data_IF_116347537654
#
_entry.id   IF_116347537654
#
_cell.length_a   1.000
_cell.length_b   1.000
_cell.length_c   1.000
_cell.angle_alpha   90.00
_cell.angle_beta   90.00
_cell.angle_gamma   90.00
#
_symmetry.space_group_name_H-M   'P 1'
#
loop_
_entity.id
_entity.type
_entity.pdbx_description
1 polymer ?
#
# COMPACT_ATOMS: atom_id res chain seq x y z
N UNK A 1 7.64 -17.41 -8.26
CA UNK A 1 8.39 -18.72 -7.23
C UNK A 1 9.39 -18.15 -6.25
N UNK A 2 9.17 -19.00 -4.71
CA UNK A 2 9.70 -18.69 -3.96
C UNK A 2 10.77 -18.85 -3.78
N UNK A 3 11.60 -17.71 -4.13
CA UNK A 3 13.19 -17.72 -3.80
C UNK A 3 13.68 -17.89 -2.40
N UNK A 4 14.38 -18.77 -1.78
CA UNK A 4 15.24 -18.79 -0.55
C UNK A 4 15.88 -17.48 -0.65
N UNK A 5 16.52 -17.01 -1.76
CA UNK A 5 17.62 -15.65 -1.67
C UNK A 5 16.44 -14.27 -1.67
N UNK A 6 15.33 -14.08 -2.00
CA UNK A 6 14.53 -13.36 -2.00
C UNK A 6 13.96 -13.34 -0.18
N UNK A 7 13.81 -14.32 0.41
CA UNK A 7 13.47 -14.57 1.72
C UNK A 7 14.63 -13.66 2.79
N UNK A 8 16.08 -14.14 2.31
CA UNK A 8 16.88 -13.26 3.24
C UNK A 8 17.32 -12.23 3.06
N UNK A 9 16.92 -12.04 0.91
CA UNK A 9 17.28 -10.15 1.31
C UNK A 9 15.99 -9.37 1.94
N UNK A 10 15.21 -10.16 2.02
CA UNK A 10 13.89 -9.11 2.81
C UNK A 10 14.08 -9.28 4.35
N UNK A 11 14.49 -10.20 4.93
CA UNK A 11 15.45 -10.29 6.26
C UNK A 11 16.26 -9.19 6.29
N UNK A 12 17.17 -9.54 5.87
CA UNK A 12 18.40 -8.49 5.84
C UNK A 12 17.90 -6.72 5.72
N UNK A 13 16.98 -6.49 4.74
CA UNK A 13 16.66 -5.06 4.98
C UNK A 13 15.61 -4.57 6.22
N UNK A 14 15.10 -5.59 6.03
CA UNK A 14 13.92 -5.47 7.42
C UNK A 14 14.86 -4.96 8.72
N UNK A 15 15.81 -5.73 9.01
CA UNK A 15 16.57 -6.01 9.97
C UNK A 15 17.84 -4.60 10.24
N UNK A 16 17.82 -4.27 8.77
CA UNK A 16 19.15 -3.67 9.06
C UNK A 16 18.38 -1.77 8.99
N UNK A 17 16.93 -2.02 8.69
CA UNK A 17 15.76 -0.85 8.59
C UNK A 17 15.79 -0.75 9.97
N UNK A 18 15.15 -1.57 10.71
CA UNK A 18 14.81 -1.64 12.36
C UNK A 18 15.87 -1.09 13.11
N UNK A 19 17.43 -1.61 12.89
CA UNK A 19 18.00 -0.94 13.66
C UNK A 19 19.01 0.45 13.13
N UNK A 20 18.92 0.91 11.73
CA UNK A 20 18.90 2.51 11.76
C UNK A 20 17.76 2.94 12.33
N UNK A 21 16.48 2.96 12.73
CA UNK A 21 15.71 3.18 12.84
C UNK A 21 15.84 3.27 14.90
N UNK A 22 17.02 2.88 15.50
CA UNK A 22 17.19 2.52 16.63
C UNK A 22 15.67 1.85 17.58
N UNK A 23 15.10 0.68 16.29
CA UNK A 23 13.89 -0.26 17.23
C UNK A 23 14.75 -0.87 18.09
N UNK A 24 13.51 -0.49 19.66
CA UNK A 24 14.46 -1.28 20.52
C UNK A 24 13.41 -2.76 20.91
N UNK A 25 13.70 -3.92 21.10
CA UNK A 25 12.94 -4.94 20.88
C UNK A 25 13.61 -5.58 22.67
N UNK A 26 12.29 -6.05 23.37
CA UNK A 26 12.79 -6.63 24.67
C UNK A 26 13.88 -8.38 24.58
N UNK A 27 14.54 -7.90 25.40
CA UNK A 27 16.29 -8.88 25.33
C UNK A 27 15.79 -10.20 25.49
N UNK A 28 14.24 -10.51 25.99
CA UNK A 28 14.06 -11.60 26.03
C UNK A 28 13.20 -12.64 24.79
N UNK A 29 12.84 -12.16 24.23
CA UNK A 29 12.30 -11.84 23.10
C UNK A 29 13.08 -13.52 22.51
N UNK A 30 12.43 -14.48 22.01
CA UNK A 30 13.37 -15.55 21.20
C UNK A 30 13.13 -15.71 19.75
N UNK A 31 11.89 -14.63 18.98
CA UNK A 31 11.56 -14.59 17.90
C UNK A 31 11.77 -13.14 17.67
N UNK A 32 12.28 -12.51 16.66
CA UNK A 32 12.61 -10.88 16.66
C UNK A 32 12.01 -10.42 15.79
N UNK A 33 11.79 -9.04 15.67
CA UNK A 33 10.65 -8.07 15.28
C UNK A 33 10.89 -8.26 13.70
N UNK A 34 11.90 -8.74 13.42
CA UNK A 34 12.72 -8.89 11.76
C UNK A 34 11.66 -9.92 11.34
N UNK A 35 12.23 -11.04 12.31
CA UNK A 35 11.59 -12.63 11.60
C UNK A 35 10.27 -12.27 11.83
N UNK A 36 9.49 -11.74 12.64
CA UNK A 36 8.12 -11.63 12.84
C UNK A 36 7.24 -10.44 11.62
N UNK A 37 7.99 -9.83 10.86
CA UNK A 37 8.03 -8.66 9.91
C UNK A 37 7.78 -9.43 8.58
N UNK A 38 9.07 -10.12 8.29
CA UNK A 38 9.48 -10.76 7.36
C UNK A 38 8.54 -12.23 6.93
N UNK A 39 7.96 -13.21 8.20
CA UNK A 39 7.12 -14.08 7.88
C UNK A 39 5.64 -13.04 7.47
N UNK A 40 5.35 -11.81 7.93
CA UNK A 40 4.68 -11.44 7.63
C UNK A 40 4.28 -10.83 6.27
N UNK A 41 5.74 -10.29 5.55
CA UNK A 41 5.53 -9.98 4.13
C UNK A 41 6.16 -11.70 3.18
N UNK A 42 6.32 -12.77 3.68
CA UNK A 42 6.51 -13.84 3.04
C UNK A 42 4.63 -13.88 2.99
N UNK A 43 4.13 -13.89 4.00
CA UNK A 43 2.68 -14.33 3.96
C UNK A 43 1.46 -13.23 2.59
N UNK A 44 2.14 -12.23 3.02
CA UNK A 44 1.11 -11.47 2.02
C UNK A 44 1.98 -11.34 0.65
N UNK A 45 3.18 -11.85 0.46
CA UNK A 45 3.73 -12.21 -0.96
C UNK A 45 3.13 -13.83 -1.80
N UNK A 46 3.68 -14.56 -1.09
CA UNK A 46 3.62 -16.07 -1.41
C UNK A 46 2.34 -16.70 -0.85
N UNK A 47 1.74 -16.56 0.41
CA UNK A 47 0.52 -17.11 1.24
C UNK A 47 -0.73 -16.70 0.80
N UNK A 48 -0.83 -15.14 0.23
CA UNK A 48 -2.28 -14.66 0.18
C UNK A 48 -2.51 -13.68 1.22
N UNK A 49 -1.66 -13.80 2.52
CA UNK A 49 -1.79 -13.38 3.13
C UNK A 49 -2.31 -14.13 5.09
N UNK A 50 -2.04 -15.30 4.54
CA UNK A 50 -2.21 -16.52 5.18
C UNK A 50 -1.46 -16.50 6.14
N UNK A 51 -0.90 -15.96 7.23
CA UNK A 51 -0.24 -15.40 8.30
C UNK A 51 0.12 -17.23 8.69
N UNK A 52 -0.65 -18.09 9.26
CA UNK A 52 -0.11 -19.18 10.07
C UNK A 52 0.89 -20.22 8.93
N UNK A 53 0.12 -20.55 7.67
CA UNK A 53 0.45 -20.76 6.55
C UNK A 53 2.27 -20.36 6.33
N UNK A 54 2.33 -19.32 6.38
CA UNK A 54 3.59 -18.44 6.21
C UNK A 54 4.55 -18.87 7.89
N UNK A 55 3.96 -18.98 8.76
CA UNK A 55 4.62 -19.17 10.42
C UNK A 55 5.42 -21.04 10.08
N UNK A 56 4.18 -21.57 9.82
CA UNK A 56 4.53 -23.07 9.30
C UNK A 56 5.81 -22.84 8.73
N UNK A 57 5.53 -22.72 7.28
CA UNK A 57 7.09 -22.43 6.25
C UNK A 57 7.88 -22.15 7.04
N UNK A 58 8.28 -20.93 7.69
CA UNK A 58 9.65 -20.58 8.07
C UNK A 58 10.08 -21.07 8.93
N UNK A 59 9.03 -21.77 10.12
CA UNK A 59 9.24 -22.92 10.89
C UNK A 59 10.04 -24.12 10.48
N UNK A 60 9.80 -24.18 9.49
CA UNK A 60 9.58 -25.69 8.85
C UNK A 60 11.29 -25.89 8.16
N UNK A 61 11.51 -24.96 7.37
CA UNK A 61 12.41 -24.33 6.43
C UNK A 61 13.66 -23.94 7.18
N UNK A 62 13.30 -23.81 8.50
CA UNK A 62 14.53 -23.31 9.77
C UNK A 62 14.92 -21.76 9.91
N UNK A 63 14.28 -21.13 8.85
CA UNK A 63 14.50 -19.66 8.94
C UNK A 63 13.86 -19.06 10.53
N UNK A 64 12.90 -19.68 11.18
CA UNK A 64 12.72 -18.82 12.50
C UNK A 64 12.34 -20.08 13.16
N UNK A 65 12.95 -21.26 13.75
CA UNK A 65 12.93 -22.11 14.16
C UNK A 65 12.44 -22.03 15.64
N UNK A 66 12.47 -21.24 16.20
CA UNK A 66 11.77 -20.62 17.51
C UNK A 66 10.44 -19.62 16.97
N UNK A 67 9.68 -20.26 15.66
CA UNK A 67 8.53 -19.45 16.02
C UNK A 67 7.55 -19.54 16.42
N UNK A 68 6.96 -17.93 17.10
CA UNK A 68 5.42 -18.07 18.20
C UNK A 68 4.55 -19.16 17.77
N UNK A 69 3.73 -18.91 18.38
CA UNK A 69 2.19 -19.66 18.15
C UNK A 69 1.19 -18.89 17.51
N UNK A 70 0.19 -19.11 16.87
CA UNK A 70 -0.53 -18.45 16.20
C UNK A 70 -1.19 -16.70 16.92
N UNK A 71 -1.60 -17.27 18.36
CA UNK A 71 -1.66 -15.72 18.89
C UNK A 71 -1.05 -15.53 19.15
N UNK A 72 -0.24 -15.43 19.61
CA UNK A 72 1.32 -14.85 20.36
C UNK A 72 1.87 -14.15 18.90
N UNK A 73 2.07 -15.20 17.64
CA UNK A 73 2.30 -14.11 16.20
C UNK A 73 1.80 -12.82 16.28
N UNK A 74 0.21 -12.96 15.83
CA UNK A 74 -0.63 -12.07 15.64
C UNK A 74 -0.26 -10.48 16.85
N UNK A 75 -0.77 -10.66 17.71
CA UNK A 75 -0.36 -9.84 19.01
C UNK A 75 0.86 -9.57 18.69
N UNK A 76 2.44 -10.29 18.31
CA UNK A 76 3.25 -9.19 18.20
C UNK A 76 3.52 -8.40 16.68
N UNK A 77 2.72 -9.26 15.51
CA UNK A 77 2.56 -8.41 14.28
C UNK A 77 1.76 -7.40 15.07
N UNK A 78 0.95 -7.18 15.93
CA UNK A 78 -0.21 -5.79 15.98
C UNK A 78 0.55 -4.78 16.61
N UNK A 79 1.90 -5.15 17.40
CA UNK A 79 3.06 -4.58 18.70
C UNK A 79 3.76 -3.80 17.39
N UNK A 80 4.25 -4.32 16.27
CA UNK A 80 5.21 -4.11 15.66
C UNK A 80 4.54 -3.61 14.18
N UNK A 81 3.13 -3.05 14.02
CA UNK A 81 2.37 -2.32 12.62
C UNK A 81 3.20 -0.87 12.42
N UNK A 82 3.41 -0.47 13.83
CA UNK A 82 3.70 1.43 13.67
C UNK A 82 5.07 0.96 13.30
N UNK A 83 6.37 0.43 13.72
CA UNK A 83 7.58 0.23 13.15
C UNK A 83 7.42 0.05 11.85
N UNK A 84 6.81 -1.02 11.28
CA UNK A 84 6.39 -1.30 9.95
C UNK A 84 5.88 -0.23 9.15
N UNK A 85 5.05 0.95 9.40
CA UNK A 85 4.38 1.68 8.72
C UNK A 85 5.91 2.49 8.72
N UNK A 86 6.32 3.25 9.90
CA UNK A 86 7.71 3.87 9.93
C UNK A 86 8.68 3.76 8.82
N UNK A 87 9.15 2.19 8.44
CA UNK A 87 10.27 1.90 7.81
C UNK A 87 9.91 1.82 6.34
N UNK A 88 8.56 1.43 6.05
CA UNK A 88 7.83 1.96 4.91
C UNK A 88 8.16 3.30 3.91
N UNK A 89 7.20 4.28 5.15
CA UNK A 89 7.52 5.44 4.82
C UNK A 89 9.26 6.04 4.48
N UNK A 90 9.76 5.59 5.23
CA UNK A 90 11.57 6.05 5.13
C UNK A 90 12.50 5.42 4.02
N UNK A 91 11.30 3.90 3.54
CA UNK A 91 12.05 3.53 2.38
C UNK A 91 11.38 4.16 1.07
N UNK A 92 10.03 4.34 1.37
CA UNK A 92 9.31 5.58 0.10
C UNK A 92 10.49 7.00 -0.02
N UNK A 93 10.75 7.33 0.96
CA UNK A 93 11.00 8.86 1.03
C UNK A 93 12.83 8.98 0.62
N UNK A 94 13.07 7.65 1.03
CA UNK A 94 14.57 7.61 0.56
C UNK A 94 14.54 7.38 -0.96
N UNK A 95 13.83 6.54 -1.47
CA UNK A 95 13.94 6.31 -2.76
C UNK A 95 13.40 7.51 -3.92
N UNK A 96 12.41 8.03 -3.11
CA UNK A 96 11.66 9.61 -3.15
C UNK A 96 13.20 11.33 -3.73
N UNK A 97 13.96 10.86 -2.42
CA UNK A 97 15.32 11.51 -2.56
C UNK A 97 16.59 11.08 -3.31
N UNK A 98 16.79 9.82 -3.27
CA UNK A 98 17.14 9.57 -4.76
C UNK A 98 16.84 9.75 -6.50
N UNK A 99 15.51 9.50 -6.34
CA UNK A 99 15.12 9.95 -7.71
C UNK A 99 15.24 11.55 -8.14
N UNK A 100 15.05 12.60 -7.29
CA UNK A 100 15.12 13.83 -7.56
C UNK A 100 13.88 14.10 -7.68
N UNK A 101 13.88 15.19 -8.46
CA UNK A 101 12.06 15.62 -9.60
C UNK A 101 12.29 14.28 -10.43
N UNK A 102 11.21 13.95 -10.28
CA UNK A 102 10.66 12.58 -11.37
C UNK A 102 9.07 12.73 -11.52
N UNK A 103 8.69 11.74 -12.41
CA UNK A 103 7.26 11.34 -13.02
C UNK A 103 6.95 10.24 -11.57
N UNK A 104 5.91 10.54 -11.02
CA UNK A 104 4.57 9.81 -10.06
C UNK A 104 3.33 9.22 -10.51
N UNK A 105 3.12 8.48 -9.76
CA UNK A 105 1.28 8.07 -10.89
C UNK A 105 1.16 7.93 -9.43
N UNK A 106 -0.44 8.41 -9.03
CA UNK A 106 -1.44 8.31 -7.76
C UNK A 106 -2.51 7.59 -8.10
N UNK A 107 -2.97 6.38 -7.93
CA UNK A 107 -4.12 5.73 -8.24
C UNK A 107 -4.78 5.05 -6.74
N UNK A 108 -5.76 4.83 -7.01
CA UNK A 108 -6.47 4.02 -6.06
C UNK A 108 -7.55 2.59 -6.68
N UNK A 109 -7.41 1.82 -5.80
CA UNK A 109 -7.95 0.34 -6.10
C UNK A 109 -9.15 0.03 -4.49
N UNK A 110 -10.15 -0.46 -4.95
CA UNK A 110 -10.98 -0.68 -3.92
C UNK A 110 -10.21 -2.11 -3.33
N UNK A 111 -10.29 -2.80 -1.74
CA UNK A 111 -10.48 -3.78 -1.37
C UNK A 111 -11.93 -3.97 -0.77
N UNK A 112 -12.62 -5.77 -1.08
CA UNK A 112 -13.63 -5.81 -0.40
C UNK A 112 -13.28 -6.25 1.19
N UNK A 113 -13.94 -6.03 2.41
CA UNK A 113 -13.68 -6.77 3.58
C UNK A 113 -14.50 -8.55 3.44
N UNK A 114 -15.98 -8.57 2.40
CA UNK A 114 -16.71 -9.09 2.09
C UNK A 114 -17.84 -8.83 1.30
N UNK A 115 -18.60 -9.90 0.51
CA UNK A 115 -19.11 -9.67 -0.78
C UNK A 115 -20.71 -9.89 -0.17
N UNK A 116 -21.02 -8.84 -1.16
CA UNK A 116 -21.88 -7.42 -0.67
C UNK A 116 -23.48 -8.29 -0.03
N UNK A 117 -23.57 -9.77 -0.73
CA UNK A 117 -24.69 -10.43 0.61
C UNK A 117 -24.39 -10.57 1.94
N UNK A 118 -23.15 -10.44 2.42
CA UNK A 118 -22.96 -10.66 3.83
C UNK A 118 -22.29 -9.07 4.21
N UNK A 119 -23.10 -7.88 3.83
CA UNK A 119 -22.78 -6.70 4.55
C UNK A 119 -23.23 -6.92 5.70
N UNK A 120 -24.38 -7.00 6.00
CA UNK A 120 -25.30 -7.06 6.99
C UNK A 120 -25.10 -7.83 8.21
N UNK A 121 -24.11 -8.91 7.72
CA UNK A 121 -23.30 -9.94 8.99
C UNK A 121 -21.91 -9.45 9.55
N UNK A 122 -21.42 -8.45 8.44
CA UNK A 122 -20.18 -7.92 8.72
C UNK A 122 -19.60 -7.05 10.02
N UNK A 123 -18.57 -8.08 11.01
CA UNK A 123 -18.25 -7.74 11.87
C UNK A 123 -17.31 -7.17 12.41
N UNK A 124 -16.26 -6.96 11.64
CA UNK A 124 -14.95 -6.69 10.81
C UNK A 124 -15.24 -5.16 10.53
N UNK A 125 -16.00 -4.61 9.21
CA UNK A 125 -16.05 -2.93 9.18
C UNK A 125 -17.90 -2.42 9.71
N UNK A 126 -17.77 -1.67 10.45
CA UNK A 126 -19.30 -1.12 10.69
C UNK A 126 -19.51 0.19 9.96
N UNK A 127 -20.58 0.40 9.41
CA UNK A 127 -21.55 2.10 9.05
C UNK A 127 -21.25 1.94 7.87
N UNK A 128 -21.57 3.29 7.42
CA UNK A 128 -22.08 3.54 5.98
C UNK A 128 -21.07 4.20 5.41
N UNK A 129 -19.58 4.48 6.08
CA UNK A 129 -18.72 4.88 5.15
C UNK A 129 -17.47 4.08 4.87
N UNK A 130 -18.07 2.60 5.04
CA UNK A 130 -17.53 1.79 4.21
C UNK A 130 -18.16 1.07 2.73
N UNK A 131 -19.30 1.72 2.35
CA UNK A 131 -20.16 1.52 1.25
C UNK A 131 -19.29 2.41 -0.20
N UNK A 132 -18.72 1.80 -1.00
CA UNK A 132 -17.90 2.32 -2.14
C UNK A 132 -18.69 1.52 -3.29
N UNK A 133 -18.24 2.28 -4.50
CA UNK A 133 -18.31 2.32 -5.82
C UNK A 133 -17.09 2.50 -6.87
N UNK A 134 -17.42 1.09 -7.19
CA UNK A 134 -16.02 1.13 -8.14
C UNK A 134 -16.35 1.18 -9.83
N UNK A 135 -15.94 2.32 -10.42
CA UNK A 135 -16.79 2.93 -11.61
C UNK A 135 -16.17 2.35 -12.63
N UNK A 136 -15.09 1.66 -12.58
CA UNK A 136 -14.45 0.91 -13.99
C UNK A 136 -15.07 -0.74 -14.21
N UNK A 137 -15.45 -1.13 -12.77
CA UNK A 137 -16.17 -2.28 -12.73
C UNK A 137 -17.66 -2.19 -12.73
N UNK A 138 -18.61 -0.93 -12.76
CA UNK A 138 -19.41 -0.44 -12.30
C UNK A 138 -20.30 -1.15 -11.03
N UNK A 139 -19.35 -1.89 -10.20
CA UNK A 139 -19.88 -2.43 -8.75
C UNK A 139 -19.75 -1.56 -8.16
N UNK A 140 -20.54 -2.36 -6.58
CA UNK A 140 -20.38 -1.69 -5.53
C UNK A 140 -20.39 -2.52 -4.63
N UNK A 141 -18.98 -1.88 -3.59
CA UNK A 141 -18.23 -3.06 -2.55
C UNK A 141 -18.73 -2.19 -1.00
N UNK A 142 -17.80 -3.18 0.06
CA UNK A 142 -18.34 -3.12 1.42
C UNK A 142 -16.60 -2.75 1.85
N UNK A 143 -15.79 -2.30 1.97
CA UNK A 143 -14.58 -2.02 2.39
C UNK A 143 -13.58 -0.71 2.15
N UNK A 144 -12.68 -0.81 1.63
CA UNK A 144 -11.34 0.07 2.12
C UNK A 144 -11.14 0.75 0.45
N UNK A 145 -10.61 1.90 0.37
CA UNK A 145 -10.43 2.00 -1.29
C UNK A 145 -8.73 2.28 -0.51
N UNK A 146 -7.90 1.81 -1.50
CA UNK A 146 -6.18 1.67 -1.03
C UNK A 146 -5.47 2.83 -1.93
N UNK A 147 -5.37 3.83 -1.38
CA UNK A 147 -4.61 5.18 -2.40
C UNK A 147 -2.90 5.09 -2.95
N UNK A 148 -2.56 5.01 -3.82
CA UNK A 148 -1.30 4.49 -3.98
C UNK A 148 -0.06 5.33 -4.71
N UNK A 149 0.67 6.25 -4.25
CA UNK A 149 1.81 6.77 -5.20
C UNK A 149 2.97 5.84 -5.39
N UNK A 150 2.91 5.89 -6.49
CA UNK A 150 4.26 4.70 -7.39
C UNK A 150 5.28 5.35 -7.87
N UNK A 151 6.58 5.17 -7.42
CA UNK A 151 7.81 5.68 -8.29
C UNK A 151 8.16 4.76 -9.06
N UNK A 152 7.83 4.56 -10.38
CA UNK A 152 9.02 3.48 -11.32
C UNK A 152 8.23 2.12 -11.24
N UNK A 153 6.74 2.41 -10.51
CA UNK A 153 5.68 1.05 -10.25
C UNK A 153 6.46 0.56 -8.80
N UNK A 154 6.75 1.03 -8.23
CA UNK A 154 7.17 0.48 -6.69
C UNK A 154 6.38 1.67 -5.64
N UNK A 155 5.49 1.09 -5.00
CA UNK A 155 4.45 1.85 -3.87
C UNK A 155 5.87 2.94 -2.87
N UNK A 156 5.71 4.24 -2.96
CA UNK A 156 6.46 4.83 -2.00
C UNK A 156 5.46 5.64 -1.07
N UNK A 157 4.57 5.82 -1.13
CA UNK A 157 3.36 6.05 -0.37
C UNK A 157 1.83 5.47 -0.01
N UNK A 158 1.21 5.04 0.64
CA UNK A 158 0.08 4.74 0.40
C UNK A 158 -1.13 5.42 1.84
N UNK A 159 -2.44 5.29 1.25
CA UNK A 159 -3.37 5.50 2.32
C UNK A 159 -4.77 5.22 2.16
N UNK A 160 -4.82 4.37 3.79
CA UNK A 160 -6.69 3.63 3.71
C UNK A 160 -7.50 4.61 3.64
N UNK A 161 -8.49 4.70 2.92
CA UNK A 161 -9.85 5.46 3.09
C UNK A 161 -10.78 4.71 3.20
N UNK A 162 -11.89 5.00 3.65
CA UNK A 162 -12.91 4.09 3.54
C UNK A 162 -13.67 4.77 2.34
N UNK A 163 -14.56 3.23 2.02
CA UNK A 163 -15.14 3.11 0.70
C UNK A 163 -15.44 4.28 -0.48
N UNK A 164 -16.40 4.79 0.84
CA UNK A 164 -17.39 6.21 0.22
C UNK A 164 -16.62 7.22 -0.19
N UNK A 165 -15.53 7.52 0.27
CA UNK A 165 -14.77 8.55 -0.02
C UNK A 165 -14.26 8.78 -1.30
N UNK A 166 -14.07 10.31 -1.87
CA UNK A 166 -13.94 10.19 -2.93
C UNK A 166 -12.22 10.55 -2.84
N UNK A 167 -11.79 10.20 -4.08
CA UNK A 167 -10.90 10.22 -4.60
C UNK A 167 -9.78 10.84 -4.13
N UNK A 168 -9.92 12.43 -4.60
CA UNK A 168 -9.79 13.73 -4.05
C UNK A 168 -9.70 13.97 -3.09
N UNK A 169 -9.94 13.53 -2.05
CA UNK A 169 -9.61 13.79 -0.66
C UNK A 169 -8.36 13.21 0.09
N UNK A 170 -7.63 12.28 -0.94
CA UNK A 170 -6.45 11.76 -0.30
C UNK A 170 -5.64 13.15 -0.81
N UNK A 171 -5.74 13.68 -1.51
CA UNK A 171 -4.60 14.64 -2.13
C UNK A 171 -4.59 16.15 -0.55
N UNK A 172 -5.63 15.79 0.49
CA UNK A 172 -5.60 16.74 1.80
C UNK A 172 -4.68 15.85 2.73
N UNK A 173 -4.47 14.32 2.59
CA UNK A 173 -3.81 13.61 3.51
C UNK A 173 -2.29 12.76 3.24
N UNK A 174 -2.26 13.06 2.04
CA UNK A 174 -0.63 12.23 1.47
C UNK A 174 -0.02 13.15 1.34
N UNK A 175 1.35 13.83 1.98
CA UNK A 175 1.88 15.34 2.11
C UNK A 175 2.74 15.12 0.56
N UNK A 176 2.57 13.87 0.03
CA UNK A 176 3.35 13.72 -1.17
C UNK A 176 5.07 14.80 -1.41
N UNK A 177 5.80 14.55 -0.12
CA UNK A 177 7.28 14.88 -0.17
C UNK A 177 7.71 14.52 -1.53
N UNK A 178 7.63 15.07 -2.07
CA UNK A 178 8.35 15.02 -3.64
C UNK A 178 9.38 15.97 -4.30
N UNK A 179 9.98 16.06 -4.81
CA UNK A 179 11.27 17.11 -5.12
C UNK A 179 10.54 17.82 -6.02
N UNK A 180 10.56 19.31 -5.82
CA UNK A 180 9.86 20.32 -7.03
C UNK A 180 10.02 20.10 -8.30
N UNK A 181 9.38 20.52 -9.09
CA UNK A 181 9.28 20.31 -10.36
C UNK A 181 8.68 18.63 -10.63
N UNK A 182 8.63 18.15 -9.86
CA UNK A 182 8.21 16.56 -9.87
C UNK A 182 6.62 16.61 -10.53
N UNK A 183 6.33 15.32 -11.16
CA UNK A 183 4.84 15.22 -11.63
C UNK A 183 4.33 14.00 -11.16
N UNK A 184 3.12 14.42 -10.95
CA UNK A 184 2.66 13.50 -10.18
C UNK A 184 1.36 13.35 -11.30
N UNK A 185 0.74 12.17 -12.57
CA UNK A 185 0.12 11.62 -12.94
C UNK A 185 -1.44 11.38 -12.36
N UNK A 186 -2.72 11.35 -12.17
CA UNK A 186 -3.61 11.09 -12.05
C UNK A 186 -4.84 10.80 -13.03
N UNK A 187 -6.46 10.15 -12.59
CA UNK A 187 -7.30 10.28 -12.99
C UNK A 187 -8.09 11.52 -12.89
N UNK A 188 -8.81 11.56 -14.05
CA UNK A 188 -10.38 12.46 -13.64
C UNK A 188 -10.74 12.53 -11.98
N UNK A 189 -10.93 11.80 -11.94
CA UNK A 189 -11.55 11.68 -10.04
C UNK A 189 -10.88 12.43 -9.40
N UNK A 190 -9.78 13.20 -9.14
CA UNK A 190 -8.83 13.56 -8.49
C UNK A 190 -8.77 15.35 -8.83
N UNK A 191 -10.03 15.48 -9.67
CA UNK A 191 -9.84 16.77 -10.11
C UNK A 191 -10.28 17.99 -9.43
N UNK A 192 -9.44 18.76 -8.89
CA UNK A 192 -9.73 19.80 -8.03
C UNK A 192 -8.41 21.22 -8.03
N UNK A 193 -9.37 21.82 -9.23
CA UNK A 193 -8.14 23.47 -9.66
C UNK A 193 -7.62 23.95 -8.59
N UNK A 194 -8.73 24.10 -7.00
CA UNK A 194 -7.80 25.20 -6.33
C UNK A 194 -6.05 24.50 -5.87
N UNK A 195 -6.35 23.03 -5.38
CA UNK A 195 -5.46 22.29 -5.00
C UNK A 195 -4.17 21.78 -5.84
N UNK A 196 -4.51 21.85 -7.36
CA UNK A 196 -3.32 21.79 -8.39
C UNK A 196 -2.79 22.98 -8.23
N UNK A 197 -3.47 24.10 -8.60
CA UNK A 197 -2.95 25.41 -8.30
C UNK A 197 -2.09 25.45 -6.95
N UNK A 198 -2.40 25.53 -6.19
CA UNK A 198 -1.76 25.68 -4.28
C UNK A 198 -0.40 24.67 -4.50
N UNK A 199 -0.64 23.30 -5.35
CA UNK A 199 0.41 22.37 -5.50
C UNK A 199 1.75 23.24 -6.10
N UNK A 200 1.65 23.87 -7.06
CA UNK A 200 2.18 24.39 -8.20
C UNK A 200 2.75 25.42 -7.46
N UNK A 201 2.37 26.34 -6.63
CA UNK A 201 2.52 27.53 -6.45
C UNK A 201 3.28 27.60 -5.47
N UNK A 202 3.10 26.59 -4.40
CA UNK A 202 3.73 26.35 -2.79
C UNK A 202 4.67 25.26 -3.03
N UNK A 203 4.52 24.42 -3.64
CA UNK A 203 6.00 23.50 -4.03
C UNK A 203 6.13 23.29 -5.30
N UNK A 204 5.91 23.71 -6.07
CA UNK A 204 6.60 23.65 -7.72
C UNK A 204 5.91 22.58 -8.33
N UNK A 205 5.02 21.56 -7.21
CA UNK A 205 4.70 20.42 -7.93
C UNK A 205 3.64 20.10 -8.88
N UNK A 206 4.19 19.39 -9.86
CA UNK A 206 2.92 19.46 -10.84
C UNK A 206 1.73 18.17 -10.87
N UNK A 207 0.30 18.76 -10.62
CA UNK A 207 -0.54 17.43 -10.43
C UNK A 207 -1.18 17.24 -11.73
N UNK A 208 -0.46 16.45 -12.43
CA UNK A 208 -0.69 16.26 -14.11
C UNK A 208 -2.53 15.03 -14.33
N UNK A 209 -3.21 15.67 -13.87
CA UNK A 209 -4.95 15.34 -13.31
C UNK A 209 -5.53 15.35 -15.13
N UNK A 210 -5.71 13.68 -15.43
CA UNK A 210 -6.94 13.67 -16.22
C UNK A 210 -8.10 14.19 -16.39
N UNK A 211 -8.29 15.15 -17.72
CA UNK A 211 -9.13 15.69 -17.83
C UNK A 211 -11.07 15.16 -18.57
N UNK A 212 -11.96 15.38 -18.02
CA UNK A 212 -13.01 14.65 -18.42
C UNK A 212 -13.41 16.15 -19.82
N UNK A 213 -14.43 15.13 -20.34
CA UNK A 213 -14.41 16.43 -22.15
C UNK A 213 -15.09 17.73 -21.86
N UNK A 214 -16.07 17.81 -20.21
CA UNK A 214 -16.65 18.98 -20.19
C UNK A 214 -15.82 20.17 -18.94
N UNK A 215 -14.14 19.24 -19.21
CA UNK A 215 -13.42 20.37 -18.26
C UNK A 215 -13.59 21.71 -18.67
N UNK A 216 -13.21 22.59 -17.23
CA UNK A 216 -13.10 23.85 -17.95
C UNK A 216 -11.71 24.79 -18.17
N UNK A 217 -9.96 23.09 -18.15
CA UNK A 217 -9.12 22.95 -18.29
C UNK A 217 -8.82 22.14 -19.34
N UNK A 218 -9.06 22.34 -20.30
CA UNK A 218 -9.23 21.12 -21.45
C UNK A 218 -7.42 20.65 -21.65
N UNK A 219 -7.22 19.42 -21.65
CA UNK A 219 -5.69 19.18 -21.88
C UNK A 219 -5.61 19.42 -23.78
N UNK A 220 -4.34 19.80 -24.15
CA UNK A 220 -3.85 19.69 -25.55
C UNK A 220 -3.45 17.92 -26.08
N UNK A 221 -3.84 17.64 -27.09
CA UNK A 221 -4.08 16.12 -27.25
C UNK A 221 -2.74 15.28 -27.09
N UNK A 222 -1.77 15.86 -27.35
CA UNK A 222 0.05 15.23 -26.85
C UNK A 222 -0.05 15.61 -25.09
N UNK A 223 -0.64 15.84 -24.40
CA UNK A 223 -0.73 16.35 -22.74
C UNK A 223 -1.50 15.05 -22.07
N UNK A 224 -2.27 15.08 -22.89
CA UNK A 224 -3.67 13.74 -22.46
C UNK A 224 -3.11 12.59 -23.40
N UNK A 225 -2.71 12.37 -24.20
CA UNK A 225 -1.83 11.28 -24.42
C UNK A 225 -0.43 10.71 -23.41
N UNK A 226 0.24 11.56 -23.09
CA UNK A 226 1.20 11.69 -21.96
C UNK A 226 0.63 10.76 -20.54
N UNK A 227 -0.20 11.53 -20.39
CA UNK A 227 -1.17 11.34 -19.00
C UNK A 227 -1.70 9.98 -18.91
N UNK A 228 -2.29 9.29 -20.47
CA UNK A 228 -2.68 8.25 -20.31
C UNK A 228 -1.70 7.36 -20.17
N UNK A 229 -0.53 7.70 -21.00
CA UNK A 229 0.32 6.57 -21.50
C UNK A 229 1.10 6.60 -19.70
N UNK A 230 1.42 7.20 -18.74
CA UNK A 230 1.85 7.12 -17.37
C UNK A 230 1.10 6.85 -16.79
N UNK A 231 -0.46 6.56 -16.81
CA UNK A 231 -1.15 6.01 -15.68
C UNK A 231 -1.63 4.65 -16.29
N UNK A 232 -0.90 4.26 -17.52
CA UNK A 232 -1.18 2.54 -17.44
C UNK A 232 -0.10 1.96 -16.46
N UNK A 233 1.00 2.37 -16.50
CA UNK A 233 2.35 1.58 -15.75
C UNK A 233 1.36 0.90 -14.59
N UNK A 234 0.76 2.08 -13.67
CA UNK A 234 0.11 1.97 -12.15
C UNK A 234 -1.04 0.33 -12.33
N UNK A 235 -1.26 0.49 -13.93
CA UNK A 235 -2.69 -0.61 -13.57
C UNK A 235 -2.03 -1.98 -13.30
N UNK A 236 -0.80 -2.07 -14.28
CA UNK A 236 -0.06 -3.29 -13.67
C UNK A 236 0.39 -3.58 -12.51
N UNK A 237 0.93 -2.47 -11.93
CA UNK A 237 1.37 -2.51 -10.18
C UNK A 237 0.72 -2.49 -9.44
N UNK A 238 -0.94 -2.10 -9.90
CA UNK A 238 -2.43 -2.93 -8.70
C UNK A 238 -3.01 -4.19 -9.36
N UNK A 239 -2.75 -4.70 -10.48
CA UNK A 239 -2.41 -6.22 -10.77
C UNK A 239 -1.88 -7.10 -9.67
N UNK A 240 -0.45 -6.58 -9.78
CA UNK A 240 0.42 -7.34 -9.78
C UNK A 240 0.06 -7.47 -8.09
N UNK A 241 -0.43 -6.54 -7.24
CA UNK A 241 -0.08 -5.97 -5.65
C UNK A 241 -1.88 -7.57 -5.54
N UNK A 242 -2.92 -7.33 -6.71
CA UNK A 242 -4.11 -7.70 -5.90
C UNK A 242 -3.53 -9.12 -6.32
N UNK A 243 -3.08 -9.85 -7.17
CA UNK A 243 -2.91 -11.52 -7.68
C UNK A 243 -2.38 -11.65 -6.45
N UNK A 244 -1.51 -10.89 -5.24
CA UNK A 244 -1.07 -11.48 -3.86
C UNK A 244 -2.21 -11.34 -3.30
N UNK A 245 -3.12 -11.01 -3.41
CA UNK A 245 -4.07 -10.82 -2.19
C UNK A 245 -5.01 -12.17 -2.98
N UNK A 246 -5.65 -12.45 -1.80
CA UNK A 246 -7.14 -13.62 -1.66
C UNK A 246 -8.55 -12.87 -2.08
N UNK A 247 -9.50 -13.73 -2.52
CA UNK A 247 -10.32 -13.16 -3.16
C UNK A 247 -11.32 -12.65 -1.21
N UNK A 248 -10.46 -13.01 -0.44
CA UNK A 248 -11.08 -12.51 1.03
C UNK A 248 -10.08 -12.73 1.96
N UNK A 249 -9.72 -11.15 2.51
CA UNK A 249 -8.77 -11.12 3.70
C UNK A 249 -9.45 -12.04 4.78
N UNK A 250 -8.95 -12.79 5.46
CA UNK A 250 -9.83 -13.06 6.88
C UNK A 250 -9.00 -12.10 7.71
N UNK A 251 -10.18 -11.76 8.69
CA UNK A 251 -9.90 -10.83 9.63
C UNK A 251 -11.11 -10.82 10.70
N UNK A 252 -10.67 -10.62 11.63
CA UNK A 252 -11.69 -10.50 12.90
C UNK A 252 -12.36 -9.08 13.84
N UNK A 253 -10.97 -8.25 13.31
CA UNK A 253 -11.23 -7.04 13.90
C UNK A 253 -11.04 -5.89 12.97
N UNK A 254 -11.47 -5.01 12.71
CA UNK A 254 -10.98 -3.39 11.76
C UNK A 254 -9.11 -3.56 11.83
N UNK A 255 -9.16 -3.20 12.89
CA UNK A 255 -7.60 -3.11 13.03
C UNK A 255 -6.52 -4.28 11.89
N UNK A 256 -6.98 -5.33 12.69
CA UNK A 256 -6.50 -6.45 11.45
C UNK A 256 -6.59 -6.82 10.28
N UNK A 257 -7.95 -5.93 9.66
CA UNK A 257 -8.22 -6.05 8.25
C UNK A 257 -7.17 -4.69 7.94
N UNK A 258 -7.04 -3.82 8.27
CA UNK A 258 -6.74 -2.69 7.90
C UNK A 258 -4.87 -2.94 7.46
N UNK A 259 -4.60 -3.66 8.84
CA UNK A 259 -2.92 -4.25 8.93
C UNK A 259 -2.70 -5.22 7.54
N UNK A 260 -3.44 -5.74 7.29
CA UNK A 260 -2.94 -7.11 6.32
C UNK A 260 -3.41 -6.79 5.33
N UNK A 261 -4.07 -5.58 4.92
CA UNK A 261 -4.28 -4.65 3.30
C UNK A 261 -3.35 -3.59 3.55
N UNK A 262 -2.61 -3.14 4.55
CA UNK A 262 -1.08 -2.41 4.36
C UNK A 262 0.11 -3.61 4.23
N UNK A 263 -0.24 -4.51 4.56
CA UNK A 263 1.22 -5.22 4.56
C UNK A 263 1.30 -5.80 2.85
N UNK A 264 0.22 -6.07 2.12
CA UNK A 264 0.36 -6.85 0.89
C UNK A 264 1.46 -5.11 -0.07
N UNK A 265 1.17 -3.82 0.30
CA UNK A 265 1.12 -2.74 -0.77
C UNK A 265 2.85 -2.62 -0.13
N UNK A 266 3.38 -2.63 1.49
CA UNK A 266 4.41 -2.94 2.14
C UNK A 266 5.03 -4.09 1.70
N UNK A 267 4.79 -5.19 1.80
CA UNK A 267 5.66 -6.27 1.53
C UNK A 267 5.49 -6.36 -0.20
N UNK A 268 5.05 -5.69 -1.18
CA UNK A 268 5.27 -5.78 -2.72
C UNK A 268 6.36 -4.36 -2.95
N UNK A 269 6.27 -3.25 -1.79
CA UNK A 269 7.31 -2.37 -2.13
C UNK A 269 8.54 -3.08 -1.77
N UNK A 270 8.65 -3.38 -0.95
CA UNK A 270 9.87 -4.21 -0.23
C UNK A 270 10.47 -5.31 -1.11
N UNK A 271 9.41 -6.22 -1.71
CA UNK A 271 9.76 -7.14 -2.90
C UNK A 271 10.03 -6.44 -4.48
N UNK A 272 9.93 -5.37 -4.55
CA UNK A 272 10.53 -4.51 -6.11
C UNK A 272 11.74 -4.27 -5.81
N UNK A 273 12.34 -3.96 -4.80
CA UNK A 273 13.35 -3.11 -4.85
C UNK A 273 14.58 -4.25 -4.33
N UNK A 274 14.18 -5.51 -4.11
CA UNK A 274 15.22 -6.81 -4.25
C UNK A 274 15.07 -7.29 -5.80
#
# INVERSE_FOLDING_TARGET
MLSEDKIIALYCIVDDMLKALRHKEDVRVRVSDSEVITTAFVAALYFGGHLDYARQFMKCKGYAPQMLDKSRFCRRLHRVSEPLLVMFFELGQYLKDMAGASDYVLDSFPVAVCQNVRIKRCKVLKGKQWHGRCAALAQYFYGVRVQVLTLHGVPVEFCLMPGRENDYGVLQRLPFHVAPESCIYMDAGYTHYQTEDLAFDADAIHLMIGRRANSSRPDEPHIRYLKERMRKGIETTFSEIKAKMLRCIHAVTEKGFLLKVALFVIAFAFYKII
#
